data_IF_943883489371
#
_entry.id   IF_943883489371
#
_cell.length_a   1.000
_cell.length_b   1.000
_cell.length_c   1.000
_cell.angle_alpha   90.00
_cell.angle_beta   90.00
_cell.angle_gamma   90.00
#
_symmetry.space_group_name_H-M   'P 1'
#
loop_
_entity.id
_entity.type
_entity.pdbx_description
1 polymer ?
#
# COMPACT_ATOMS: atom_id res chain seq x y z
N UNK A 1 -33.45 13.03 23.01
CA UNK A 1 -32.53 12.01 23.37
C UNK A 1 -31.44 13.25 23.57
N UNK A 2 -30.51 12.67 25.00
CA UNK A 2 -29.00 13.30 25.21
C UNK A 2 -28.57 12.73 24.34
N UNK A 3 -27.06 13.29 24.21
CA UNK A 3 -25.90 12.71 23.53
C UNK A 3 -25.53 11.48 24.52
N UNK A 4 -25.92 11.45 25.54
CA UNK A 4 -25.45 10.37 26.37
C UNK A 4 -26.29 8.72 26.34
N UNK A 5 -27.93 9.73 26.31
CA UNK A 5 -28.83 8.56 26.35
C UNK A 5 -29.07 8.05 24.74
N UNK A 6 -28.37 8.57 23.69
CA UNK A 6 -28.04 7.83 22.01
C UNK A 6 -26.86 7.16 22.33
N UNK A 7 -25.62 7.13 23.19
CA UNK A 7 -24.12 6.27 23.24
C UNK A 7 -25.03 5.19 24.17
N UNK A 8 -25.80 5.82 25.16
CA UNK A 8 -26.14 4.41 26.17
C UNK A 8 -25.45 4.36 27.25
N UNK A 9 -24.21 5.45 27.51
CA UNK A 9 -23.61 5.94 28.78
C UNK A 9 -24.35 7.13 30.03
N UNK A 10 -23.82 6.90 31.08
CA UNK A 10 -23.69 7.99 32.27
C UNK A 10 -23.36 8.87 31.25
N UNK A 11 -23.85 10.40 31.86
CA UNK A 11 -23.08 11.83 32.16
C UNK A 11 -21.88 11.69 32.78
N UNK A 12 -21.92 10.85 34.10
CA UNK A 12 -20.19 10.71 34.83
C UNK A 12 -19.40 9.92 34.07
N UNK A 13 -19.74 8.91 32.90
CA UNK A 13 -18.86 8.17 31.93
C UNK A 13 -17.46 8.69 31.51
N UNK A 14 -16.28 7.99 32.16
CA UNK A 14 -15.01 7.87 31.32
C UNK A 14 -14.82 8.25 29.76
N UNK A 15 -14.00 9.07 29.42
CA UNK A 15 -13.76 9.67 28.26
C UNK A 15 -13.41 7.92 27.70
N UNK A 16 -12.85 6.72 27.88
CA UNK A 16 -12.89 5.63 27.50
C UNK A 16 -13.93 4.19 26.97
N UNK A 17 -15.14 5.07 28.66
CA UNK A 17 -16.13 4.20 27.94
C UNK A 17 -17.27 4.87 27.25
N UNK A 18 -17.24 6.38 26.91
CA UNK A 18 -17.67 6.75 25.93
C UNK A 18 -17.03 6.85 24.02
N UNK A 19 -15.66 6.15 24.15
CA UNK A 19 -15.14 5.70 23.15
C UNK A 19 -15.49 4.06 22.81
N UNK A 20 -15.82 3.60 24.01
CA UNK A 20 -15.74 1.97 24.13
C UNK A 20 -17.76 1.70 23.45
N UNK A 21 -18.33 3.10 24.21
CA UNK A 21 -19.69 2.70 23.81
C UNK A 21 -20.04 2.94 21.93
N UNK A 22 -18.88 4.05 21.55
CA UNK A 22 -19.53 4.79 20.57
C UNK A 22 -19.36 3.91 18.85
N UNK A 23 -17.82 2.87 19.82
CA UNK A 23 -17.43 1.20 18.85
C UNK A 23 -18.30 0.49 18.83
N UNK A 24 -18.75 0.17 19.81
CA UNK A 24 -19.86 -1.07 20.01
C UNK A 24 -21.25 -0.58 18.58
N UNK A 25 -21.69 0.88 18.99
CA UNK A 25 -22.79 1.29 18.04
C UNK A 25 -22.74 1.33 17.15
N UNK A 26 -21.69 2.02 16.87
CA UNK A 26 -20.93 2.13 15.53
C UNK A 26 -20.63 0.98 14.61
N UNK A 27 -20.36 0.09 15.15
CA UNK A 27 -20.11 -1.46 14.64
C UNK A 27 -21.64 -1.98 14.22
N UNK A 28 -22.57 -2.00 15.70
CA UNK A 28 -23.68 -2.18 15.23
C UNK A 28 -24.53 -1.79 14.16
N UNK A 29 -24.42 -0.51 13.99
CA UNK A 29 -25.25 0.50 12.59
C UNK A 29 -24.64 1.00 11.75
N UNK A 30 -23.61 0.14 11.44
CA UNK A 30 -23.01 0.57 10.15
C UNK A 30 -23.70 0.12 8.90
N UNK A 31 -23.79 1.03 7.71
CA UNK A 31 -24.89 0.81 6.51
C UNK A 31 -24.38 -0.24 5.91
N UNK A 32 -22.77 -0.65 5.61
CA UNK A 32 -23.00 -2.00 5.01
C UNK A 32 -22.81 -3.23 5.69
N UNK A 33 -23.60 -3.40 6.88
CA UNK A 33 -23.82 -4.34 7.49
C UNK A 33 -25.11 -4.72 7.34
N UNK A 34 -25.85 -5.78 7.14
CA UNK A 34 -27.49 -6.51 7.19
C UNK A 34 -28.19 -5.73 8.43
N UNK A 35 -28.85 -5.10 7.98
CA UNK A 35 -30.10 -4.50 9.23
C UNK A 35 -29.26 -2.95 9.60
N UNK A 36 -28.47 -2.47 8.96
CA UNK A 36 -27.64 -1.47 9.67
C UNK A 36 -28.69 -0.18 9.56
N UNK A 37 -28.09 0.89 10.38
CA UNK A 37 -29.37 1.98 10.18
C UNK A 37 -29.14 3.24 10.58
N UNK A 38 -28.75 3.94 8.70
CA UNK A 38 -28.07 4.91 8.78
C UNK A 38 -28.03 6.27 9.64
N UNK A 39 -29.62 6.24 10.11
CA UNK A 39 -29.89 7.70 11.22
C UNK A 39 -29.51 7.31 12.14
N UNK A 40 -29.45 6.11 12.84
CA UNK A 40 -28.98 6.18 14.22
C UNK A 40 -27.29 5.68 14.21
N UNK A 41 -26.80 5.54 13.53
CA UNK A 41 -25.32 5.44 13.03
C UNK A 41 -24.98 6.93 12.66
N UNK A 42 -25.84 7.87 12.39
CA UNK A 42 -25.08 9.33 12.28
C UNK A 42 -25.51 9.92 13.38
N UNK A 43 -26.84 9.82 14.28
CA UNK A 43 -27.23 10.19 15.74
C UNK A 43 -26.02 9.95 16.54
N UNK A 44 -25.36 8.39 16.45
CA UNK A 44 -23.97 8.08 17.21
C UNK A 44 -22.80 8.81 17.34
N UNK A 45 -22.98 8.86 15.76
CA UNK A 45 -21.80 9.94 15.42
C UNK A 45 -21.83 11.39 15.61
N UNK A 46 -22.72 12.03 15.71
CA UNK A 46 -22.99 13.29 16.14
C UNK A 46 -22.84 13.41 17.30
N UNK A 47 -23.78 12.45 18.67
CA UNK A 47 -23.23 12.10 19.98
C UNK A 47 -21.43 12.16 20.15
N UNK A 48 -21.18 11.54 19.80
CA UNK A 48 -19.81 10.96 20.23
C UNK A 48 -19.02 12.20 19.60
N UNK A 49 -18.94 12.91 18.86
CA UNK A 49 -18.21 14.08 17.90
C UNK A 49 -18.51 15.46 19.34
N UNK A 50 -19.35 15.49 20.09
CA UNK A 50 -19.76 16.76 21.33
C UNK A 50 -18.67 15.83 22.26
N UNK A 51 -19.17 14.47 22.37
CA UNK A 51 -18.98 13.57 23.99
C UNK A 51 -16.96 13.29 23.75
N UNK A 52 -16.33 12.91 22.70
CA UNK A 52 -14.98 12.69 22.73
C UNK A 52 -14.49 14.24 23.09
N UNK A 53 -14.68 15.15 23.00
CA UNK A 53 -13.79 16.25 23.30
C UNK A 53 -14.39 16.85 24.50
N UNK A 54 -13.13 17.12 25.78
CA UNK A 54 -13.35 17.51 26.91
C UNK A 54 -14.15 19.07 27.05
N UNK A 55 -13.46 19.97 26.39
CA UNK A 55 -14.40 20.93 26.01
C UNK A 55 -15.42 21.33 25.81
N UNK A 56 -15.87 20.20 24.59
CA UNK A 56 -17.22 20.41 23.86
C UNK A 56 -18.29 19.64 24.65
N UNK A 57 -17.73 18.97 25.70
CA UNK A 57 -18.56 18.06 26.83
C UNK A 57 -18.83 18.67 27.84
N UNK A 58 -17.89 19.42 28.48
CA UNK A 58 -18.06 20.68 29.45
C UNK A 58 -19.12 21.65 28.82
N UNK A 59 -19.26 21.84 27.96
CA UNK A 59 -20.21 23.02 27.75
C UNK A 59 -21.55 22.60 27.79
N UNK A 60 -21.72 21.01 26.37
CA UNK A 60 -22.88 20.42 27.00
C UNK A 60 -23.04 19.97 27.69
N UNK A 61 -21.97 19.22 28.93
CA UNK A 61 -22.92 19.87 30.27
C UNK A 61 -23.16 20.65 31.29
N UNK A 62 -22.93 21.72 31.08
CA UNK A 62 -23.41 23.16 31.38
C UNK A 62 -24.61 23.58 31.02
N UNK A 63 -24.72 23.57 29.92
CA UNK A 63 -25.85 23.33 29.24
C UNK A 63 -27.74 22.68 29.60
N UNK A 64 -26.94 21.55 29.97
CA UNK A 64 -27.44 20.09 30.15
C UNK A 64 -28.24 20.84 31.93
N UNK A 65 -27.20 21.22 32.79
CA UNK A 65 -27.26 21.65 34.07
C UNK A 65 -28.12 22.64 33.99
N UNK A 66 -27.91 23.60 33.16
CA UNK A 66 -28.68 24.97 32.89
C UNK A 66 -30.28 24.83 32.95
N UNK A 67 -31.26 24.05 32.85
CA UNK A 67 -32.66 23.39 33.03
C UNK A 67 -33.20 23.74 30.98
N UNK A 68 -32.29 24.26 30.46
CA UNK A 68 -32.90 24.96 29.00
C UNK A 68 -32.97 23.48 27.74
N UNK A 69 -34.13 23.23 27.22
CA UNK A 69 -33.94 22.20 26.92
C UNK A 69 -33.14 22.39 25.26
N UNK A 70 -32.63 20.91 25.23
CA UNK A 70 -31.12 21.04 24.31
C UNK A 70 -31.88 21.72 22.74
N UNK A 71 -31.98 23.40 22.65
CA UNK A 71 -31.84 23.26 21.29
C UNK A 71 -30.85 23.03 20.49
N UNK A 72 -31.15 21.87 19.39
CA UNK A 72 -30.52 22.11 18.18
C UNK A 72 -29.44 22.65 18.04
N UNK A 73 -28.12 22.21 18.16
CA UNK A 73 -26.96 23.25 18.25
C UNK A 73 -26.96 22.95 16.33
N UNK A 74 -27.66 23.96 16.07
CA UNK A 74 -27.76 24.86 14.54
C UNK A 74 -25.94 25.53 14.42
N UNK A 75 -25.04 25.23 13.76
CA UNK A 75 -24.11 25.72 13.52
C UNK A 75 -24.22 26.66 12.78
N UNK A 76 -24.59 27.92 13.71
CA UNK A 76 -25.17 29.25 12.98
C UNK A 76 -23.84 29.75 12.66
N UNK A 77 -23.25 29.48 11.46
CA UNK A 77 -22.19 30.56 10.68
C UNK A 77 -22.77 31.93 10.52
N UNK A 78 -22.45 32.93 11.59
CA UNK A 78 -22.60 34.02 11.37
C UNK A 78 -21.83 34.80 10.74
N UNK A 79 -21.83 35.12 9.72
CA UNK A 79 -21.34 35.75 8.60
C UNK A 79 -20.52 35.67 7.39
N UNK A 80 -21.32 34.92 6.74
CA UNK A 80 -20.90 35.09 4.91
C UNK A 80 -21.89 34.78 4.09
N UNK A 81 -21.98 36.24 3.46
CA UNK A 81 -22.84 36.36 2.52
C UNK A 81 -22.86 35.96 1.09
N UNK A 82 -24.05 35.19 0.87
CA UNK A 82 -24.80 34.71 -0.08
C UNK A 82 -24.23 33.70 -0.92
N UNK A 83 -24.94 32.34 -0.79
CA UNK A 83 -24.76 31.53 -2.03
C UNK A 83 -25.37 30.40 -1.25
N UNK A 84 -26.42 29.54 -1.98
CA UNK A 84 -27.44 28.28 -0.82
C UNK A 84 -26.04 27.61 -0.82
N UNK A 85 -26.58 26.59 0.79
CA UNK A 85 -26.22 25.85 1.21
C UNK A 85 -26.50 24.33 0.80
N UNK A 86 -25.98 23.60 -0.08
CA UNK A 86 -26.24 22.40 -0.28
C UNK A 86 -26.76 21.51 1.34
N UNK A 87 -28.04 21.24 0.80
CA UNK A 87 -28.90 20.59 2.31
C UNK A 87 -28.28 19.25 2.60
N UNK A 88 -27.25 18.88 1.92
CA UNK A 88 -26.68 17.60 1.76
C UNK A 88 -25.29 17.37 2.49
N UNK A 89 -25.73 16.69 4.03
CA UNK A 89 -24.69 16.15 4.80
C UNK A 89 -24.02 15.31 4.51
N UNK A 90 -24.56 14.37 3.37
CA UNK A 90 -23.85 13.38 2.54
C UNK A 90 -22.58 13.86 1.53
N UNK A 91 -22.96 15.24 0.85
CA UNK A 91 -22.31 15.49 0.17
C UNK A 91 -20.69 16.59 1.36
N UNK A 92 -21.46 16.74 2.59
CA UNK A 92 -19.83 17.12 2.95
C UNK A 92 -18.98 15.98 3.45
N UNK A 93 -19.55 14.71 3.57
CA UNK A 93 -19.11 13.75 4.58
C UNK A 93 -18.11 13.07 3.11
N UNK A 94 -18.82 12.96 1.75
CA UNK A 94 -18.31 12.80 0.96
C UNK A 94 -16.87 13.89 -0.22
N UNK A 95 -17.26 14.48 0.41
CA UNK A 95 -15.68 15.79 0.22
C UNK A 95 -14.74 15.78 0.95
N UNK A 96 -15.18 15.46 2.44
CA UNK A 96 -14.41 14.48 3.43
C UNK A 96 -13.52 13.41 3.11
N UNK A 97 -14.22 12.48 2.92
CA UNK A 97 -13.63 11.08 2.34
C UNK A 97 -12.79 10.91 1.14
N UNK A 98 -13.82 12.26 -0.06
CA UNK A 98 -12.79 12.14 -1.27
C UNK A 98 -11.56 12.74 -1.31
N UNK A 99 -11.34 13.79 -0.16
CA UNK A 99 -10.06 15.20 -0.15
C UNK A 99 -9.52 14.78 1.34
N UNK A 100 -9.32 13.12 1.55
CA UNK A 100 -8.18 12.35 2.65
C UNK A 100 -7.01 12.12 1.58
N UNK A 101 -6.50 13.33 1.04
CA UNK A 101 -5.34 13.30 0.25
C UNK A 101 -4.58 14.63 0.22
N UNK A 102 -4.01 15.54 0.82
CA UNK A 102 -2.80 16.52 0.71
C UNK A 102 -3.78 17.86 -0.06
N UNK A 103 -3.93 18.81 0.76
CA UNK A 103 -3.66 20.05 0.19
C UNK A 103 -3.92 21.12 1.23
N UNK A 104 -2.99 21.57 1.34
CA UNK A 104 -2.87 22.95 2.33
C UNK A 104 -4.00 24.10 1.55
N UNK A 105 -4.50 24.12 2.28
CA UNK A 105 -5.23 25.67 2.56
C UNK A 105 -6.85 25.72 2.37
N UNK A 106 -7.08 25.62 4.12
CA UNK A 106 -8.41 25.92 4.68
C UNK A 106 -7.30 27.44 5.70
N UNK A 107 -7.50 28.16 5.03
CA UNK A 107 -6.90 29.77 5.81
C UNK A 107 -7.61 30.57 7.14
N UNK A 108 -7.03 29.87 8.09
CA UNK A 108 -7.18 31.93 9.18
C UNK A 108 -8.60 31.66 9.74
N UNK A 109 -9.19 30.85 10.24
CA UNK A 109 -10.46 31.17 11.17
C UNK A 109 -10.37 30.94 12.61
N UNK A 110 -10.36 32.19 13.12
CA UNK A 110 -9.87 31.92 15.08
C UNK A 110 -10.61 30.52 15.81
N UNK A 111 -10.98 29.41 15.41
CA UNK A 111 -11.39 28.02 15.75
C UNK A 111 -10.78 27.08 14.96
N UNK A 112 -9.19 26.51 15.18
CA UNK A 112 -8.67 25.53 14.70
C UNK A 112 -8.03 24.62 15.49
N UNK A 113 -9.13 23.73 15.69
CA UNK A 113 -8.57 22.66 17.32
C UNK A 113 -7.50 22.05 17.07
N UNK A 114 -6.35 22.08 15.60
CA UNK A 114 -5.37 21.24 15.61
C UNK A 114 -4.29 22.83 15.83
N UNK A 115 -4.64 23.94 16.22
CA UNK A 115 -3.61 25.12 16.50
C UNK A 115 -2.44 24.76 17.86
N UNK A 116 -2.82 23.54 18.57
CA UNK A 116 -1.55 23.06 19.25
C UNK A 116 -0.74 21.55 18.88
N UNK A 117 -1.00 21.98 17.36
CA UNK A 117 0.24 21.02 17.33
C UNK A 117 1.36 22.14 16.98
N UNK A 118 2.68 21.41 17.82
CA UNK A 118 3.56 22.17 17.36
C UNK A 118 4.17 22.99 15.86
N UNK A 119 4.34 23.62 15.91
CA UNK A 119 4.31 24.69 14.79
C UNK A 119 5.62 23.60 13.59
N UNK A 120 4.91 23.19 12.57
CA UNK A 120 5.45 22.15 11.73
C UNK A 120 6.87 23.14 11.40
N UNK A 121 8.28 22.76 11.72
CA UNK A 121 9.46 23.36 11.24
C UNK A 121 8.93 23.82 9.76
N UNK A 122 8.96 24.56 9.52
CA UNK A 122 9.34 25.52 8.01
C UNK A 122 10.45 24.50 7.65
N UNK A 123 10.69 23.24 6.79
CA UNK A 123 12.21 23.16 5.93
C UNK A 123 11.34 23.55 4.42
N UNK A 124 12.39 23.01 3.78
CA UNK A 124 12.99 23.27 2.31
C UNK A 124 11.72 22.23 1.77
N UNK A 125 11.63 22.43 0.12
CA UNK A 125 10.51 21.29 -0.33
C UNK A 125 11.57 19.94 -0.63
N UNK A 126 10.44 18.82 -0.23
CA UNK A 126 10.32 17.54 -0.42
C UNK A 126 10.49 17.32 -1.62
N UNK A 127 11.60 16.42 -2.68
CA UNK A 127 12.12 16.01 -3.53
C UNK A 127 11.37 14.39 -4.29
N UNK A 128 10.21 14.62 -5.13
CA UNK A 128 10.30 12.73 -5.99
C UNK A 128 11.00 12.66 -6.58
N UNK A 129 11.21 11.68 -6.86
CA UNK A 129 12.11 11.25 -7.66
C UNK A 129 11.55 9.56 -7.75
N UNK A 130 11.88 9.08 -9.77
CA UNK A 130 11.78 7.85 -9.66
C UNK A 130 13.40 7.18 -10.13
N UNK A 131 13.70 6.46 -9.92
CA UNK A 131 14.53 5.39 -9.80
C UNK A 131 14.48 4.38 -10.20
N UNK A 132 15.55 3.43 -11.37
CA UNK A 132 15.55 2.37 -11.99
C UNK A 132 16.42 1.20 -11.45
N UNK A 133 16.32 0.71 -10.57
CA UNK A 133 16.87 -0.72 -10.44
C UNK A 133 16.89 -2.20 -11.15
N UNK A 134 17.89 -2.98 -11.24
CA UNK A 134 18.34 -4.40 -11.89
C UNK A 134 17.40 -5.37 -10.94
N UNK A 135 16.82 -6.59 -11.52
CA UNK A 135 16.07 -7.29 -10.59
C UNK A 135 16.81 -7.95 -9.44
N UNK A 136 18.29 -8.40 -9.76
CA UNK A 136 19.11 -8.78 -9.27
C UNK A 136 19.52 -7.72 -7.69
N UNK A 137 19.77 -6.85 -7.89
CA UNK A 137 19.53 -5.30 -6.84
C UNK A 137 18.84 -5.80 -5.48
N UNK A 138 17.27 -6.26 -5.94
CA UNK A 138 16.71 -6.46 -4.85
C UNK A 138 17.07 -7.74 -3.94
N UNK A 139 18.15 -8.21 -4.21
CA UNK A 139 18.63 -9.54 -3.69
C UNK A 139 19.32 -9.30 -2.63
N UNK A 140 19.92 -8.10 -2.66
CA UNK A 140 21.00 -7.44 -1.63
C UNK A 140 21.22 -6.32 -1.35
N UNK A 141 21.39 -6.02 0.28
CA UNK A 141 21.83 -4.88 0.56
C UNK A 141 22.68 -3.92 -0.22
N UNK A 142 22.72 -2.94 -0.70
CA UNK A 142 23.54 -2.25 -1.38
C UNK A 142 23.78 -0.47 -1.55
N UNK A 143 24.37 -0.08 -1.79
CA UNK A 143 24.92 1.82 -1.80
C UNK A 143 24.57 2.26 -3.56
N UNK A 144 23.87 2.88 -3.76
CA UNK A 144 23.89 3.53 -5.62
C UNK A 144 24.02 4.79 -4.87
N UNK A 145 24.89 5.30 -6.18
CA UNK A 145 25.25 6.58 -6.31
C UNK A 145 24.08 6.82 -7.21
N UNK A 146 23.29 8.41 -6.96
CA UNK A 146 22.86 8.89 -7.87
C UNK A 146 23.12 10.13 -8.18
N UNK A 147 23.17 11.04 -9.16
CA UNK A 147 23.02 12.34 -9.81
C UNK A 147 22.10 12.81 -9.76
N UNK A 148 21.65 13.58 -8.68
CA UNK A 148 20.06 14.08 -9.19
C UNK A 148 20.56 15.68 -9.18
N UNK A 149 19.80 15.49 -10.44
CA UNK A 149 19.56 17.21 -11.36
C UNK A 149 18.18 17.91 -10.92
N UNK A 150 18.28 18.50 -9.23
CA UNK A 150 17.17 19.48 -9.04
C UNK A 150 16.78 20.75 -9.80
N UNK A 151 15.71 20.89 -10.22
CA UNK A 151 16.06 22.86 -10.49
C UNK A 151 16.28 23.75 -9.41
N UNK A 152 16.75 24.32 -9.84
CA UNK A 152 17.84 25.39 -8.89
C UNK A 152 18.63 25.23 -8.15
N UNK A 153 19.08 23.98 -8.23
CA UNK A 153 20.37 23.40 -7.83
C UNK A 153 21.66 22.53 -8.53
N UNK A 154 22.82 23.33 -8.30
CA UNK A 154 24.10 22.23 -9.05
C UNK A 154 23.81 20.85 -8.43
N UNK A 155 23.91 20.07 -9.57
CA UNK A 155 23.77 18.16 -9.51
C UNK A 155 24.62 17.78 -8.41
N UNK A 156 24.43 17.26 -7.48
CA UNK A 156 24.70 16.64 -6.17
C UNK A 156 24.96 15.49 -6.09
N UNK A 157 26.02 14.16 -5.72
CA UNK A 157 25.86 12.87 -6.01
C UNK A 157 25.28 12.52 -4.69
N UNK A 158 24.49 11.58 -4.79
CA UNK A 158 23.37 11.38 -3.14
C UNK A 158 23.96 9.41 -3.36
N UNK A 159 24.29 9.55 -2.09
CA UNK A 159 24.71 7.55 -2.27
C UNK A 159 23.50 7.46 -1.26
N UNK A 160 22.72 6.57 -1.70
CA UNK A 160 21.10 5.85 -1.41
C UNK A 160 21.51 4.58 -0.99
N UNK A 161 20.76 4.47 0.13
CA UNK A 161 21.21 3.14 0.85
C UNK A 161 20.07 2.05 0.14
N UNK A 162 20.26 1.03 -0.51
CA UNK A 162 18.95 0.59 -1.17
C UNK A 162 18.70 -0.73 -0.16
N UNK A 163 17.94 -0.96 0.73
CA UNK A 163 17.83 -2.63 1.41
C UNK A 163 17.27 -3.28 0.69
N UNK A 164 17.84 -4.76 1.00
CA UNK A 164 17.07 -5.96 0.63
C UNK A 164 15.91 -6.22 0.10
N UNK A 165 15.17 -6.45 -0.61
CA UNK A 165 13.96 -6.66 -0.92
C UNK A 165 12.76 -5.59 -1.18
N UNK A 166 13.53 -4.41 -1.82
CA UNK A 166 12.62 -3.41 -2.14
C UNK A 166 11.94 -4.18 -3.61
N UNK A 167 11.11 -3.85 -3.54
CA UNK A 167 10.13 -4.00 -4.74
C UNK A 167 9.19 -2.82 -5.62
N UNK A 168 8.79 -3.83 -6.95
CA UNK A 168 8.42 -2.81 -8.11
C UNK A 168 7.38 -1.62 -6.87
N UNK A 169 7.25 -0.15 -7.53
CA UNK A 169 6.86 1.16 -7.21
C UNK A 169 6.97 1.01 -5.36
N UNK A 170 7.83 0.60 -4.76
CA UNK A 170 8.48 0.96 -3.65
C UNK A 170 8.95 2.49 -3.32
N UNK A 171 8.03 3.41 -1.88
CA UNK A 171 8.77 4.40 -2.26
C UNK A 171 9.35 4.32 -0.74
N UNK A 172 10.93 5.34 -0.69
CA UNK A 172 11.58 5.03 0.39
C UNK A 172 12.03 6.75 0.50
N UNK A 173 11.81 6.91 1.93
CA UNK A 173 12.10 8.34 2.19
C UNK A 173 13.35 8.33 2.89
N UNK A 174 14.54 9.00 2.22
CA UNK A 174 15.91 9.71 2.65
C UNK A 174 15.23 10.88 3.37
N UNK A 175 15.72 11.15 4.57
CA UNK A 175 15.47 12.51 5.47
C UNK A 175 16.73 13.48 4.92
N UNK A 176 16.31 14.75 4.97
CA UNK A 176 17.48 15.79 5.00
C UNK A 176 18.15 15.47 2.89
N UNK A 177 17.60 14.82 2.30
CA UNK A 177 18.88 14.53 1.09
C UNK A 177 17.80 15.26 -0.20
N UNK A 178 16.47 16.11 0.50
CA UNK A 178 15.83 16.49 -0.67
C UNK A 178 16.05 18.42 -1.12
N UNK A 179 15.22 18.93 -0.86
CA UNK A 179 15.50 20.57 -1.55
C UNK A 179 16.03 21.51 -0.31
N UNK A 180 17.49 22.09 -0.80
CA UNK A 180 18.15 23.28 -0.11
C UNK A 180 18.11 24.23 -0.80
N UNK A 181 16.81 25.13 -1.28
CA UNK A 181 16.72 26.20 -1.39
C UNK A 181 17.15 27.41 -0.35
N UNK A 182 16.25 27.12 0.77
CA UNK A 182 16.77 28.15 1.47
C UNK A 182 17.32 27.49 2.74
N UNK A 183 19.05 28.40 2.70
CA UNK A 183 19.84 27.87 3.51
C UNK A 183 19.62 28.35 5.08
N UNK A 184 18.44 28.96 5.73
CA UNK A 184 18.58 28.82 6.98
C UNK A 184 17.73 27.73 7.49
N UNK A 185 17.06 27.11 6.75
CA UNK A 185 15.84 26.73 6.83
C UNK A 185 16.39 24.61 6.46
N UNK A 186 16.06 23.93 7.86
CA UNK A 186 16.28 22.12 7.56
C UNK A 186 16.13 21.69 5.91
N UNK A 187 17.37 20.60 5.23
CA UNK A 187 16.73 20.69 3.82
C UNK A 187 15.38 19.65 4.07
N UNK A 188 14.42 19.58 2.89
CA UNK A 188 13.56 18.86 2.69
C UNK A 188 14.09 17.20 2.26
N UNK A 189 12.98 16.23 2.59
CA UNK A 189 13.73 15.02 2.45
C UNK A 189 12.89 14.46 0.98
N UNK A 190 14.18 13.53 0.50
CA UNK A 190 14.00 12.92 -0.90
C UNK A 190 13.48 11.04 -0.71
N UNK A 191 12.09 11.72 -1.20
CA UNK A 191 11.25 10.16 -1.83
C UNK A 191 11.88 10.18 -3.14
N UNK A 192 12.48 8.53 -3.07
CA UNK A 192 12.70 7.50 -4.18
C UNK A 192 11.52 6.30 -4.70
N UNK A 193 10.83 6.79 -5.49
CA UNK A 193 10.24 5.22 -6.22
C UNK A 193 10.84 4.51 -7.05
N UNK A 194 11.07 3.42 -6.34
CA UNK A 194 11.89 2.00 -6.94
C UNK A 194 11.00 1.83 -8.32
N UNK A 195 11.96 1.56 -9.19
CA UNK A 195 10.82 0.74 -10.64
C UNK A 195 12.15 -0.10 -10.77
N UNK A 196 11.51 -1.65 -10.90
CA UNK A 196 12.53 -2.27 -10.94
C UNK A 196 11.92 -2.64 -12.70
N UNK A 197 13.42 -2.90 -13.46
CA UNK A 197 13.55 -3.13 -14.91
C UNK A 197 13.19 -4.50 -15.32
N UNK A 198 12.47 -4.69 -15.97
CA UNK A 198 12.41 -6.12 -16.67
C UNK A 198 13.43 -7.06 -17.10
N UNK A 199 13.47 -8.27 -16.49
CA UNK A 199 14.52 -9.02 -16.94
C UNK A 199 14.30 -10.34 -17.82
N UNK A 200 15.34 -10.31 -18.83
CA UNK A 200 15.47 -11.59 -19.62
C UNK A 200 14.52 -12.69 -19.75
N UNK A 201 15.37 -13.45 -18.73
CA UNK A 201 14.89 -14.83 -18.00
C UNK A 201 14.09 -14.73 -16.78
N UNK A 202 13.98 -14.23 -16.68
CA UNK A 202 12.76 -14.12 -15.05
C UNK A 202 11.59 -12.72 -15.16
N UNK A 203 10.67 -13.40 -14.58
CA UNK A 203 9.24 -12.76 -14.31
C UNK A 203 8.86 -12.95 -12.89
N UNK A 204 8.48 -11.60 -11.88
CA UNK A 204 7.55 -12.10 -10.87
C UNK A 204 6.71 -11.87 -10.32
N UNK A 205 5.81 -12.20 -9.38
CA UNK A 205 4.88 -11.82 -8.73
C UNK A 205 4.81 -11.71 -7.10
N UNK A 206 4.98 -10.69 -6.90
CA UNK A 206 5.32 -10.00 -5.48
C UNK A 206 6.74 -10.75 -5.23
N UNK A 207 6.75 -11.93 -3.97
CA UNK A 207 8.06 -12.61 -3.98
C UNK A 207 8.13 -13.54 -5.07
N UNK A 208 7.33 -14.29 -5.82
CA UNK A 208 7.81 -15.17 -6.24
C UNK A 208 8.65 -14.75 -7.49
N UNK A 209 9.50 -15.72 -7.78
CA UNK A 209 10.08 -15.72 -8.85
C UNK A 209 9.40 -16.60 -10.15
N UNK A 210 9.42 -16.13 -11.38
CA UNK A 210 8.73 -17.35 -12.58
C UNK A 210 9.80 -16.71 -14.07
N UNK A 211 10.85 -18.39 -14.09
CA UNK A 211 11.43 -18.41 -15.09
C UNK A 211 11.00 -19.41 -16.04
N UNK A 212 11.11 -19.60 -17.54
CA UNK A 212 10.93 -20.81 -18.23
C UNK A 212 12.48 -21.62 -18.40
N UNK A 213 11.63 -22.84 -18.50
CA UNK A 213 12.91 -23.62 -18.99
C UNK A 213 11.97 -24.29 -20.04
N UNK A 214 12.91 -24.46 -21.23
CA UNK A 214 12.27 -25.27 -22.52
C UNK A 214 12.89 -27.18 -22.73
N UNK A 215 12.38 -28.21 -22.82
CA UNK A 215 13.28 -28.87 -23.27
C UNK A 215 12.29 -29.65 -24.70
N UNK A 216 12.60 -30.81 -24.64
CA UNK A 216 12.29 -31.07 -25.87
C UNK A 216 10.88 -32.49 -25.51
N UNK A 217 10.49 -32.54 -26.67
CA UNK A 217 9.13 -33.19 -26.30
C UNK A 217 9.87 -34.74 -25.97
N UNK A 218 10.43 -35.06 -26.57
CA UNK A 218 11.27 -36.61 -26.26
C UNK A 218 11.85 -36.56 -24.99
N UNK A 219 11.99 -35.66 -24.41
CA UNK A 219 12.85 -35.45 -22.97
C UNK A 219 11.36 -35.36 -22.16
N UNK A 220 10.79 -34.99 -22.91
CA UNK A 220 9.23 -34.97 -21.58
C UNK A 220 8.55 -35.96 -21.59
N UNK A 221 8.42 -36.93 -22.48
CA UNK A 221 8.38 -38.54 -22.87
C UNK A 221 8.78 -39.10 -21.78
N UNK A 222 10.10 -39.27 -21.67
CA UNK A 222 10.93 -40.28 -21.09
C UNK A 222 11.18 -39.73 -19.53
N UNK A 223 11.20 -38.59 -19.25
CA UNK A 223 11.76 -37.86 -18.42
C UNK A 223 13.29 -36.85 -18.52
N UNK A 224 14.00 -36.04 -17.84
CA UNK A 224 15.23 -35.72 -17.59
C UNK A 224 15.70 -34.91 -16.24
N UNK A 225 16.40 -34.80 -16.40
CA UNK A 225 17.47 -33.84 -15.35
C UNK A 225 17.75 -32.80 -15.92
N UNK A 226 17.69 -31.39 -15.35
CA UNK A 226 18.00 -30.24 -16.03
C UNK A 226 18.48 -29.51 -14.68
N UNK A 227 19.33 -28.58 -15.30
CA UNK A 227 19.87 -27.23 -14.75
C UNK A 227 19.56 -26.06 -15.00
N UNK A 228 19.24 -25.17 -13.85
CA UNK A 228 18.42 -23.94 -13.75
C UNK A 228 19.40 -22.80 -12.91
N UNK A 229 20.02 -22.20 -13.82
CA UNK A 229 20.45 -20.81 -12.88
C UNK A 229 19.76 -20.10 -12.15
N UNK A 230 19.43 -20.28 -10.58
CA UNK A 230 18.65 -18.71 -9.87
C UNK A 230 19.21 -17.46 -9.92
N UNK A 231 18.21 -16.13 -9.95
CA UNK A 231 18.70 -14.69 -10.14
C UNK A 231 20.04 -14.57 -9.18
N UNK A 232 20.42 -15.42 -8.21
CA UNK A 232 21.67 -15.06 -7.51
C UNK A 232 23.17 -15.99 -8.04
N UNK A 233 22.63 -16.34 -9.23
CA UNK A 233 24.02 -17.22 -9.94
C UNK A 233 23.53 -18.63 -9.20
N UNK A 234 22.99 -19.33 -8.72
CA UNK A 234 23.17 -20.50 -7.93
C UNK A 234 22.71 -21.33 -8.90
N UNK A 235 23.24 -22.44 -8.98
CA UNK A 235 22.86 -23.77 -10.06
C UNK A 235 21.99 -24.59 -9.05
N UNK A 236 20.77 -24.93 -9.45
CA UNK A 236 19.54 -26.03 -9.37
C UNK A 236 19.77 -27.15 -10.26
N UNK A 237 19.35 -28.07 -9.83
CA UNK A 237 19.11 -29.11 -10.55
C UNK A 237 17.60 -29.55 -10.17
N UNK A 238 16.79 -29.90 -11.12
CA UNK A 238 15.28 -30.17 -11.51
C UNK A 238 15.21 -31.71 -12.12
N UNK A 239 14.25 -32.58 -11.54
CA UNK A 239 14.39 -34.05 -12.24
C UNK A 239 12.78 -33.31 -12.98
N UNK A 240 12.42 -33.98 -13.67
CA UNK A 240 11.83 -33.68 -14.65
C UNK A 240 10.91 -34.93 -14.53
N UNK A 241 9.47 -35.76 -14.26
CA UNK A 241 9.15 -36.87 -14.48
C UNK A 241 8.57 -36.75 -16.15
N UNK A 242 8.85 -38.12 -16.36
CA UNK A 242 8.37 -39.08 -17.49
C UNK A 242 6.95 -38.39 -17.63
N UNK A 243 6.60 -37.90 -18.77
CA UNK A 243 4.87 -38.19 -19.19
C UNK A 243 4.70 -36.67 -18.73
N UNK A 244 5.76 -35.34 -18.64
CA UNK A 244 5.42 -34.22 -18.08
C UNK A 244 4.63 -33.35 -19.59
N UNK A 245 3.72 -32.26 -18.90
CA UNK A 245 2.94 -31.74 -20.22
C UNK A 245 3.94 -30.24 -20.07
N UNK A 246 3.11 -29.61 -20.91
CA UNK A 246 3.47 -28.30 -21.57
C UNK A 246 2.89 -27.59 -20.23
N UNK A 247 3.46 -26.59 -19.25
CA UNK A 247 3.13 -25.10 -18.57
C UNK A 247 3.18 -26.05 -17.34
N UNK A 248 3.35 -27.16 -17.01
CA UNK A 248 3.82 -27.41 -15.73
C UNK A 248 5.01 -26.86 -14.64
N UNK A 249 4.70 -26.85 -13.24
CA UNK A 249 5.35 -25.99 -12.49
C UNK A 249 6.12 -26.66 -11.67
N UNK A 250 7.37 -26.19 -11.53
CA UNK A 250 8.55 -26.82 -10.31
C UNK A 250 8.64 -25.65 -9.53
N UNK A 251 8.76 -25.59 -8.04
CA UNK A 251 8.98 -24.68 -7.54
C UNK A 251 9.88 -25.03 -6.62
N UNK A 252 10.83 -24.27 -6.44
CA UNK A 252 12.46 -24.06 -5.71
C UNK A 252 12.12 -23.80 -4.54
N UNK A 253 11.85 -23.28 -3.55
CA UNK A 253 11.70 -22.90 -2.41
C UNK A 253 13.07 -21.65 -1.88
N UNK A 254 12.97 -20.58 -0.97
CA UNK A 254 13.75 -19.66 -1.02
C UNK A 254 14.77 -19.28 -1.55
N UNK A 255 14.21 -19.54 -3.30
CA UNK A 255 14.95 -18.97 -4.33
C UNK A 255 13.96 -17.76 -5.14
N UNK A 256 13.27 -17.12 -4.56
CA UNK A 256 12.17 -15.79 -4.72
C UNK A 256 12.64 -14.61 -4.38
N UNK A 257 12.32 -13.84 -4.43
CA UNK A 257 12.39 -12.24 -4.08
C UNK A 257 12.64 -12.26 -2.27
N UNK A 258 12.84 -11.10 -2.04
CA UNK A 258 13.16 -11.13 -0.43
C UNK A 258 11.30 -10.09 -0.26
N UNK A 259 10.88 -9.96 1.03
CA UNK A 259 10.69 -8.48 0.97
C UNK A 259 10.68 -7.27 2.08
N UNK A 260 10.74 -6.64 1.92
CA UNK A 260 11.42 -5.82 3.33
C UNK A 260 10.95 -5.62 4.61
N UNK A 261 9.28 -6.27 5.31
CA UNK A 261 8.44 -6.35 6.24
C UNK A 261 7.76 -7.70 6.35
N UNK A 262 8.32 -8.97 5.00
CA UNK A 262 8.53 -10.25 5.49
C UNK A 262 9.97 -10.78 6.14
N UNK A 263 9.77 -12.05 6.82
CA UNK A 263 11.37 -12.64 6.96
C UNK A 263 10.81 -13.88 5.96
N UNK A 264 12.34 -14.21 5.64
CA UNK A 264 12.57 -15.02 4.53
C UNK A 264 12.49 -14.84 3.10
N UNK A 265 12.79 -15.24 2.08
CA UNK A 265 12.81 -15.47 1.15
C UNK A 265 11.33 -16.14 0.12
N UNK A 266 10.66 -15.73 -0.77
CA UNK A 266 9.99 -16.38 -1.97
C UNK A 266 10.18 -17.19 -2.55
N UNK A 267 9.49 -17.89 -3.40
CA UNK A 267 9.73 -19.41 -4.14
C UNK A 267 10.05 -18.68 -5.85
N UNK A 268 10.88 -19.77 -6.00
CA UNK A 268 11.18 -19.25 -7.47
C UNK A 268 10.28 -20.50 -8.32
N UNK A 269 9.32 -20.54 -9.00
CA UNK A 269 8.80 -21.01 -10.18
C UNK A 269 9.02 -20.95 -11.38
N UNK A 270 9.57 -22.40 -11.72
CA UNK A 270 9.96 -22.69 -13.23
C UNK A 270 8.82 -23.48 -14.03
N UNK A 271 8.54 -22.90 -14.79
CA UNK A 271 7.45 -22.90 -15.82
C UNK A 271 8.05 -23.69 -16.92
N UNK A 272 7.52 -25.02 -17.40
CA UNK A 272 8.09 -25.86 -18.53
C UNK A 272 7.88 -25.44 -19.72
N UNK A 273 8.22 -25.23 -20.39
CA UNK A 273 7.72 -25.45 -22.40
C UNK A 273 8.50 -26.56 -22.83
N UNK A 274 7.56 -26.80 -24.05
CA UNK A 274 7.91 -27.97 -24.44
C UNK A 274 8.36 -27.64 -26.00
N UNK A 275 9.24 -27.81 -26.63
CA UNK A 275 9.81 -27.63 -28.19
C UNK A 275 9.63 -29.02 -28.74
N UNK A 276 8.61 -28.88 -29.56
CA UNK A 276 8.88 -30.36 -30.52
C UNK A 276 10.02 -30.06 -31.76
N UNK A 277 10.95 -30.93 -31.91
CA UNK A 277 12.32 -31.18 -32.75
C UNK A 277 11.76 -30.81 -34.20
N UNK A 278 12.17 -30.18 -35.25
CA UNK A 278 11.78 -30.07 -36.37
C UNK A 278 13.07 -31.04 -37.05
N UNK A 279 14.09 -31.57 -36.29
CA UNK A 279 15.44 -31.76 -37.30
C UNK A 279 15.56 -33.26 -36.62
N UNK A 280 14.43 -34.17 -36.91
CA UNK A 280 15.21 -35.84 -37.08
C UNK A 280 14.85 -36.42 -38.30
N UNK A 281 16.42 -36.78 -37.99
CA UNK A 281 16.54 -38.09 -39.31
C UNK A 281 15.71 -38.78 -39.87
N UNK A 282 15.93 -39.84 -40.56
CA UNK A 282 14.89 -40.46 -41.06
C UNK A 282 14.58 -41.73 -40.39
N UNK A 283 15.88 -42.44 -39.49
CA UNK A 283 15.35 -43.56 -38.71
C UNK A 283 14.77 -43.04 -37.44
N UNK A 284 15.22 -41.83 -36.90
CA UNK A 284 14.62 -41.31 -35.91
C UNK A 284 13.05 -41.45 -36.21
N UNK A 285 12.39 -40.68 -37.12
CA UNK A 285 11.28 -40.72 -37.46
C UNK A 285 10.29 -41.70 -37.41
N UNK A 286 11.26 -42.59 -38.27
CA UNK A 286 10.62 -43.61 -38.51
C UNK A 286 10.39 -44.96 -37.04
N UNK A 287 11.40 -44.87 -35.96
CA UNK A 287 11.44 -45.08 -34.54
C UNK A 287 10.04 -44.29 -33.97
N UNK A 288 10.17 -43.01 -34.34
CA UNK A 288 9.16 -42.64 -33.22
C UNK A 288 7.62 -43.01 -33.92
N UNK A 289 7.36 -43.63 -35.53
CA UNK A 289 6.54 -44.32 -36.26
C UNK A 289 5.72 -45.43 -35.56
N UNK A 290 7.24 -46.21 -35.51
CA UNK A 290 6.83 -47.75 -34.77
C UNK A 290 6.34 -47.84 -33.47
N UNK A 291 6.91 -46.58 -32.62
CA UNK A 291 5.93 -46.55 -31.01
C UNK A 291 4.79 -46.10 -31.64
N UNK A 292 4.48 -44.92 -32.05
CA UNK A 292 2.73 -44.45 -32.56
C UNK A 292 2.21 -45.48 -32.83
N UNK A 293 2.50 -46.48 -34.09
CA UNK A 293 1.65 -47.43 -34.51
C UNK A 293 1.21 -48.57 -33.41
N UNK A 294 2.05 -48.54 -32.10
CA UNK A 294 2.10 -49.72 -31.01
C UNK A 294 0.80 -49.16 -30.31
N UNK A 295 0.35 -47.79 -29.99
CA UNK A 295 -0.47 -47.28 -29.12
C UNK A 295 -1.65 -47.09 -29.88
#
# INVERSE_FOLDING_TARGET
MNHYEILGVSNTSTADEIKKAYRKLASAHHPDKEGGDTKKFQEVQAAYAILSEPQKRALYDEELAGGGRPQHFSFHSRNMGGRGMPNDIEEMLRSFMQNGGGGNDFGGGPFNPFANSPPRQQKNQDVRINFQIDLADTLTEQVKTLDIKIPGFPGEQIELKLPRGVFHGAVIKYPELGGKAIKELPNGDLYVQFHVKPHPDFDFDGMTLITQLTINALEAIIGCEKEITGLDGKVFSITIPPGTQFGARFGIRDQGLYHTNMPGRGKLIVMLKINVPTNLTEDQMKTIRDITASH
#
